data_IF_564709544233
#
_entry.id   IF_564709544233
#
_cell.length_a   1.000
_cell.length_b   1.000
_cell.length_c   1.000
_cell.angle_alpha   90.00
_cell.angle_beta   90.00
_cell.angle_gamma   90.00
#
_symmetry.space_group_name_H-M   'P 1'
#
loop_
_entity.id
_entity.type
_entity.pdbx_description
1 polymer ?
#
# COMPACT_ATOMS: atom_id res chain seq x y z
N UNK A 1 38.00 45.70 -1.11
CA UNK A 1 36.34 45.26 -0.36
C UNK A 1 35.92 44.34 -1.71
N UNK A 2 35.10 43.38 -1.57
CA UNK A 2 33.18 42.78 -2.42
C UNK A 2 33.61 41.37 -2.33
N UNK A 3 33.44 40.85 -1.08
CA UNK A 3 33.26 39.48 -0.92
C UNK A 3 31.94 39.29 -0.49
N UNK A 4 31.67 38.40 -1.68
CA UNK A 4 30.34 37.63 -1.35
C UNK A 4 28.93 38.20 -1.90
N UNK A 5 28.51 37.67 -3.36
CA UNK A 5 27.41 38.47 -3.64
C UNK A 5 26.79 37.16 -4.98
N UNK A 6 27.95 35.97 -5.33
CA UNK A 6 27.30 35.30 -5.93
C UNK A 6 27.36 33.94 -5.26
N UNK A 7 27.37 33.58 -3.94
CA UNK A 7 26.96 32.25 -3.75
C UNK A 7 26.15 32.31 -3.01
N UNK A 8 25.34 32.90 -2.42
CA UNK A 8 23.71 33.21 -1.38
C UNK A 8 22.44 32.37 -3.45
N UNK A 9 22.48 33.29 -4.04
CA UNK A 9 21.56 32.30 -4.82
C UNK A 9 21.41 30.89 -5.23
N UNK A 10 22.85 30.13 -5.71
CA UNK A 10 23.00 28.99 -5.63
C UNK A 10 21.96 27.65 -4.89
N UNK A 11 22.60 28.76 -3.27
CA UNK A 11 22.02 27.52 -1.99
C UNK A 11 20.71 27.72 -1.93
N UNK A 12 20.25 28.70 -2.27
CA UNK A 12 18.77 28.93 -2.03
C UNK A 12 17.96 28.31 -3.36
N UNK A 13 18.95 27.73 -4.25
CA UNK A 13 18.47 27.09 -5.59
C UNK A 13 18.39 25.17 -5.25
N UNK A 14 19.44 25.24 -4.50
CA UNK A 14 19.30 23.93 -4.06
C UNK A 14 18.60 23.43 -2.96
N UNK A 15 18.09 24.57 -1.86
CA UNK A 15 16.95 24.19 -1.07
C UNK A 15 15.53 23.92 -1.32
N UNK A 16 15.51 24.47 -2.51
CA UNK A 16 14.06 24.42 -2.98
C UNK A 16 14.09 23.09 -4.21
N UNK A 17 15.26 22.83 -4.31
CA UNK A 17 14.92 21.62 -5.17
C UNK A 17 14.60 20.43 -4.29
N UNK A 18 15.61 20.60 -2.88
CA UNK A 18 16.09 19.25 -2.07
C UNK A 18 14.33 19.44 -1.39
N UNK A 19 13.95 20.54 -0.84
CA UNK A 19 12.37 20.69 -0.47
C UNK A 19 11.54 19.87 -1.43
N UNK A 20 11.50 20.48 -2.62
CA UNK A 20 10.72 19.47 -3.68
C UNK A 20 10.76 18.48 -4.03
N UNK A 21 11.84 17.59 -3.96
CA UNK A 21 12.17 16.19 -3.74
C UNK A 21 11.78 15.69 -2.61
N UNK A 22 11.82 16.08 -1.44
CA UNK A 22 11.44 15.57 0.08
C UNK A 22 9.81 15.42 -0.21
N UNK A 23 9.04 16.87 -0.61
CA UNK A 23 7.70 16.66 -0.58
C UNK A 23 6.96 15.69 -1.76
N UNK A 24 7.59 15.51 -2.49
CA UNK A 24 7.46 14.44 -3.60
C UNK A 24 7.76 12.90 -3.37
N UNK A 25 8.44 12.63 -2.47
CA UNK A 25 8.80 11.21 -1.73
C UNK A 25 7.61 10.75 -0.37
N UNK A 26 7.24 12.14 0.17
CA UNK A 26 6.20 12.05 0.76
C UNK A 26 4.99 11.84 0.57
N UNK A 27 4.27 12.60 -0.80
CA UNK A 27 3.29 11.79 -1.47
C UNK A 27 3.50 10.77 -2.43
N UNK A 28 4.59 10.02 -2.69
CA UNK A 28 5.10 8.90 -2.81
C UNK A 28 4.88 7.57 -2.15
N UNK A 29 5.15 7.99 -0.83
CA UNK A 29 4.94 7.19 0.78
C UNK A 29 3.93 6.81 0.70
N UNK A 30 2.73 8.31 1.19
CA UNK A 30 1.68 8.10 1.57
C UNK A 30 0.75 7.34 0.29
N UNK A 31 0.68 7.50 -1.29
CA UNK A 31 0.27 6.66 -1.92
C UNK A 31 0.49 5.18 -2.09
N UNK A 32 1.39 4.86 -1.35
CA UNK A 32 2.03 3.20 -1.18
C UNK A 32 0.89 2.66 -0.20
N UNK A 33 1.07 3.75 1.03
CA UNK A 33 0.49 2.99 2.29
C UNK A 33 -1.36 2.92 1.89
N UNK A 34 -1.60 3.98 1.14
CA UNK A 34 -2.92 4.01 0.73
C UNK A 34 -3.17 2.85 -0.36
N UNK A 35 -2.40 2.31 -1.23
CA UNK A 35 -2.58 1.02 -1.55
C UNK A 35 -2.15 0.07 -0.50
N UNK A 36 -1.52 -0.16 -0.15
CA UNK A 36 -1.39 -1.07 0.44
C UNK A 36 -2.66 -1.69 1.52
N UNK A 37 -3.63 0.05 1.77
CA UNK A 37 -4.66 -0.08 2.73
C UNK A 37 -5.53 -1.01 1.87
N UNK A 38 -5.68 -0.48 0.77
CA UNK A 38 -7.01 -0.93 0.14
C UNK A 38 -7.02 -2.18 -0.82
N UNK A 39 -5.61 -2.58 -0.76
CA UNK A 39 -5.39 -4.27 -1.22
C UNK A 39 -5.75 -4.69 0.06
N UNK A 40 -5.08 -4.72 1.27
CA UNK A 40 -6.04 -4.94 2.76
C UNK A 40 -7.53 -5.18 2.54
N UNK A 41 -7.73 -4.03 1.98
CA UNK A 41 -9.27 -4.00 2.55
C UNK A 41 -10.01 -5.22 1.68
N UNK A 42 -9.41 -5.21 0.59
CA UNK A 42 -10.36 -6.18 -1.23
C UNK A 42 -9.97 -7.57 -0.39
N UNK A 43 -9.02 -7.84 0.34
CA UNK A 43 -8.83 -9.20 0.73
C UNK A 43 -9.44 -9.64 1.85
N UNK A 44 -9.89 -8.28 2.56
CA UNK A 44 -11.06 -8.73 3.90
C UNK A 44 -11.82 -8.64 3.57
N UNK A 45 -12.44 -8.06 2.30
CA UNK A 45 -13.89 -8.27 1.55
C UNK A 45 -13.76 -9.99 0.92
N UNK A 46 -12.98 -9.98 0.46
CA UNK A 46 -13.10 -11.18 -0.13
C UNK A 46 -13.28 -12.56 0.43
N UNK A 47 -12.28 -12.94 1.78
CA UNK A 47 -12.44 -13.39 2.64
C UNK A 47 -13.70 -13.56 3.25
N UNK A 48 -14.38 -12.29 3.69
CA UNK A 48 -15.54 -12.43 4.20
C UNK A 48 -17.07 -12.96 3.21
N UNK A 49 -16.66 -13.04 1.92
CA UNK A 49 -17.82 -13.38 0.72
C UNK A 49 -17.26 -14.61 0.81
N UNK A 50 -16.02 -15.55 1.23
CA UNK A 50 -16.16 -17.10 0.92
C UNK A 50 -16.33 -17.67 1.95
N UNK A 51 -16.40 -16.80 3.40
CA UNK A 51 -17.07 -17.62 4.29
C UNK A 51 -18.16 -17.71 4.04
N UNK A 52 -18.69 -16.57 3.68
CA UNK A 52 -20.35 -16.79 3.41
C UNK A 52 -20.58 -18.07 3.04
N UNK A 53 -19.86 -17.69 1.88
CA UNK A 53 -19.62 -18.71 0.61
C UNK A 53 -20.09 -20.29 1.41
N UNK A 54 -19.28 -20.72 2.36
CA UNK A 54 -18.80 -21.56 2.90
C UNK A 54 -19.76 -22.07 3.55
N UNK A 55 -20.18 -21.15 4.32
CA UNK A 55 -21.47 -21.52 5.13
C UNK A 55 -22.92 -21.83 4.63
N UNK A 56 -23.12 -21.51 3.19
CA UNK A 56 -23.95 -22.00 2.37
C UNK A 56 -23.59 -23.14 1.61
N UNK A 57 -22.55 -23.46 1.61
CA UNK A 57 -22.06 -24.79 1.04
C UNK A 57 -22.67 -26.36 1.26
N UNK A 58 -23.21 -26.60 0.41
CA UNK A 58 -24.03 -28.17 0.76
C UNK A 58 -23.02 -29.15 -0.01
N UNK A 59 -22.32 -28.43 -0.61
CA UNK A 59 -21.43 -29.78 -1.49
C UNK A 59 -19.76 -29.89 -1.26
N UNK A 60 -19.69 -31.34 -0.38
CA UNK A 60 -18.55 -31.35 0.22
C UNK A 60 -17.19 -30.50 -0.31
N UNK A 61 -17.15 -31.17 -1.90
CA UNK A 61 -15.94 -31.00 -2.45
C UNK A 61 -16.09 -28.98 -3.00
N UNK A 62 -17.16 -28.75 -3.07
CA UNK A 62 -17.27 -27.14 -3.64
C UNK A 62 -17.01 -26.41 -1.86
N UNK A 63 -16.90 -27.05 -1.00
CA UNK A 63 -16.62 -26.29 0.44
C UNK A 63 -14.80 -26.66 0.63
N UNK A 64 -14.50 -28.05 0.26
CA UNK A 64 -12.92 -28.03 0.10
C UNK A 64 -12.45 -27.03 -0.93
N UNK A 65 -12.96 -26.71 -1.90
CA UNK A 65 -12.34 -25.60 -2.31
C UNK A 65 -12.61 -24.28 -2.49
N UNK A 66 -13.53 -23.63 -1.75
CA UNK A 66 -13.66 -22.75 -0.80
C UNK A 66 -12.62 -22.22 0.36
N UNK A 67 -12.46 -23.35 1.00
CA UNK A 67 -11.74 -23.36 2.18
C UNK A 67 -10.43 -23.39 1.63
N UNK A 68 -9.80 -24.07 1.03
CA UNK A 68 -8.51 -23.72 -0.24
C UNK A 68 -8.34 -22.28 -0.56
N UNK A 69 -9.39 -21.83 -1.01
CA UNK A 69 -9.23 -20.65 -1.15
C UNK A 69 -9.04 -19.63 0.03
N UNK A 70 -9.82 -19.63 0.65
CA UNK A 70 -10.01 -18.86 2.35
C UNK A 70 -8.82 -18.54 2.68
N UNK A 71 -7.69 -20.17 2.49
CA UNK A 71 -6.36 -20.09 3.48
C UNK A 71 -5.45 -19.42 2.12
N UNK A 72 -5.78 -19.84 1.01
CA UNK A 72 -4.86 -18.65 -0.25
C UNK A 72 -5.01 -17.23 0.32
N UNK A 73 -6.17 -16.76 0.40
CA UNK A 73 -6.22 -15.22 0.88
C UNK A 73 -5.60 -15.16 2.46
N UNK A 74 -6.38 -15.70 3.62
CA UNK A 74 -5.27 -15.50 4.80
C UNK A 74 -3.70 -15.32 4.79
N UNK A 75 -3.10 -16.33 3.56
CA UNK A 75 -1.73 -16.26 3.76
C UNK A 75 -1.32 -15.14 2.99
N UNK A 76 -1.77 -14.07 2.15
CA UNK A 76 -1.98 -12.86 1.35
C UNK A 76 -2.17 -11.84 2.21
N UNK A 77 -3.06 -11.90 3.26
CA UNK A 77 -3.53 -10.95 4.32
C UNK A 77 -2.45 -10.98 5.34
N UNK A 78 -1.36 -11.81 5.27
CA UNK A 78 -0.29 -12.50 6.78
C UNK A 78 1.07 -11.80 6.08
N UNK A 79 0.97 -11.49 4.76
CA UNK A 79 2.43 -11.21 3.55
C UNK A 79 2.08 -9.74 3.63
N UNK A 80 0.76 -9.33 3.69
CA UNK A 80 0.36 -7.66 3.88
C UNK A 80 0.23 -6.75 4.82
N UNK A 81 0.39 -7.61 6.54
CA UNK A 81 0.66 -7.43 8.08
C UNK A 81 2.27 -6.94 8.12
#
# INVERSE_FOLDING_TARGET
>A
MARGWESKSVESQMEAVEARREASRIVAMNAADAERTRQRESLLLSRTRILHDIERASHPRHREMLEAALKHLDAKLSELD
#
